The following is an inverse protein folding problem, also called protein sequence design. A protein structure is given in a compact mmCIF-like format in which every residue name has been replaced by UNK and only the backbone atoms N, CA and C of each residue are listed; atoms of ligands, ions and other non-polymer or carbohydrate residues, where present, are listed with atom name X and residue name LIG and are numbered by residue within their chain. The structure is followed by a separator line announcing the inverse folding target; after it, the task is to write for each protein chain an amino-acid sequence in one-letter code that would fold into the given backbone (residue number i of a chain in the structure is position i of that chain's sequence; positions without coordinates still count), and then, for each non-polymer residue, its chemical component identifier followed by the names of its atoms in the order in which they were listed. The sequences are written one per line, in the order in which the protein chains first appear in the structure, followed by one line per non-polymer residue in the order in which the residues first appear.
data_IF_843892192446
#
_entry.id   IF_843892192446
#
_cell.length_a   1.000
_cell.length_b   1.000
_cell.length_c   1.000
_cell.angle_alpha   90.00
_cell.angle_beta   90.00
_cell.angle_gamma   90.00
#
_symmetry.space_group_name_H-M   'P 1'
#
loop_
_entity.id
_entity.type
_entity.pdbx_description
1 polymer ?
#
# COMPACT_ATOMS: atom_id res chain seq x y z
N UNK A 1 -12.55 -2.28 -36.05
CA UNK A 1 -12.10 -1.03 -35.56
C UNK A 1 -11.97 -0.87 -34.25
N UNK A 2 -10.57 -0.35 -33.66
CA UNK A 2 -10.19 -0.91 -32.41
C UNK A 2 -11.05 0.18 -31.36
N UNK A 3 -11.87 -0.41 -30.52
CA UNK A 3 -12.95 0.53 -29.84
C UNK A 3 -12.06 1.82 -28.92
N UNK A 4 -10.74 1.76 -29.08
CA UNK A 4 -9.74 2.92 -28.53
C UNK A 4 -9.26 3.50 -29.08
N UNK A 5 -9.19 4.01 -30.24
CA UNK A 5 -8.33 4.57 -30.92
C UNK A 5 -7.06 3.89 -31.21
N UNK A 6 -5.51 5.00 -32.02
CA UNK A 6 -4.47 4.20 -32.15
C UNK A 6 -3.90 4.74 -30.95
N UNK A 7 -3.27 3.59 -30.33
CA UNK A 7 -1.87 3.59 -29.28
C UNK A 7 -0.98 4.17 -29.82
N UNK A 8 -0.33 5.38 -28.94
CA UNK A 8 0.83 5.67 -29.81
C UNK A 8 1.54 5.69 -28.05
N UNK A 9 3.19 5.31 -29.01
CA UNK A 9 4.16 4.86 -28.00
C UNK A 9 4.76 5.91 -27.00
N UNK A 10 4.58 6.69 -26.70
CA UNK A 10 4.90 7.85 -25.90
C UNK A 10 5.91 7.63 -24.67
N UNK A 11 6.62 7.76 -24.26
CA UNK A 11 7.93 7.08 -23.37
C UNK A 11 7.28 8.21 -22.19
N UNK A 12 6.52 7.21 -21.44
CA UNK A 12 6.22 7.17 -20.36
C UNK A 12 6.69 7.09 -18.42
N UNK A 13 8.03 5.99 -18.69
CA UNK A 13 7.84 5.45 -17.71
C UNK A 13 9.14 6.56 -17.15
N UNK A 14 9.77 6.98 -18.44
CA UNK A 14 11.07 7.86 -18.30
C UNK A 14 11.17 9.37 -17.56
N UNK A 15 9.73 9.56 -17.72
CA UNK A 15 9.75 11.19 -16.81
C UNK A 15 8.76 10.90 -15.39
N UNK A 16 8.38 9.79 -15.40
CA UNK A 16 7.14 9.48 -14.29
C UNK A 16 8.31 8.42 -13.06
N UNK A 17 9.77 7.86 -13.63
CA UNK A 17 10.52 7.13 -12.39
C UNK A 17 10.08 7.64 -11.21
N UNK A 18 10.69 9.11 -11.22
CA UNK A 18 10.48 9.70 -8.92
C UNK A 18 9.53 9.19 -8.77
N UNK A 19 8.21 9.44 -9.46
CA UNK A 19 7.00 9.24 -9.03
C UNK A 19 6.33 7.68 -8.72
N UNK A 20 7.26 6.91 -9.39
CA UNK A 20 6.77 5.46 -8.64
C UNK A 20 7.80 5.28 -7.42
N UNK A 21 9.17 5.70 -7.85
CA UNK A 21 9.80 5.69 -6.35
C UNK A 21 9.38 6.28 -5.38
N UNK A 22 9.03 7.49 -5.42
CA UNK A 22 8.44 8.31 -4.27
C UNK A 22 7.22 7.30 -3.43
N UNK A 23 6.35 7.00 -4.86
CA UNK A 23 4.83 5.73 -4.40
C UNK A 23 5.63 4.83 -2.95
N UNK A 24 6.36 3.97 -3.62
CA UNK A 24 6.54 3.34 -3.16
C UNK A 24 7.48 3.04 -1.92
N UNK A 25 8.00 4.29 -1.87
CA UNK A 25 8.93 4.48 0.10
C UNK A 25 7.84 5.08 0.54
N UNK A 26 6.81 5.99 0.51
CA UNK A 26 5.58 6.25 0.98
C UNK A 26 4.51 5.46 1.13
N UNK A 27 4.56 4.26 0.04
CA UNK A 27 3.61 2.81 0.83
C UNK A 27 4.64 1.84 1.95
N UNK A 28 6.14 1.93 1.92
CA UNK A 28 6.49 1.08 2.77
C UNK A 28 6.39 1.81 4.27
N UNK A 29 6.45 3.48 4.14
CA UNK A 29 6.52 4.05 5.27
C UNK A 29 5.43 3.93 5.98
N UNK A 30 4.08 4.06 4.98
CA UNK A 30 2.66 3.89 6.09
C UNK A 30 2.40 2.93 6.23
N UNK A 31 2.77 1.83 5.71
CA UNK A 31 2.42 0.15 6.07
C UNK A 31 3.13 -0.10 7.01
N UNK A 32 4.25 0.26 7.20
CA UNK A 32 5.39 0.40 8.57
C UNK A 32 4.44 1.13 9.75
N UNK A 33 4.46 2.58 9.69
CA UNK A 33 3.74 3.32 10.80
C UNK A 33 2.38 2.82 11.09
N UNK A 34 1.75 2.43 10.03
CA UNK A 34 0.32 1.77 10.12
C UNK A 34 -0.09 0.63 11.22
N UNK A 35 1.04 -0.13 10.85
CA UNK A 35 1.74 -1.82 11.57
C UNK A 35 1.80 -1.37 13.00
N UNK A 36 2.77 -0.50 13.35
CA UNK A 36 3.10 -0.17 14.68
C UNK A 36 1.97 0.82 15.40
N UNK A 37 1.61 1.60 14.75
CA UNK A 37 0.00 2.52 15.14
C UNK A 37 -1.29 1.48 15.64
N UNK A 38 -0.98 0.30 14.74
CA UNK A 38 -2.39 -0.66 15.33
C UNK A 38 -1.57 -1.78 16.72
N UNK A 39 -0.57 -1.88 16.96
CA UNK A 39 -0.11 -2.65 18.15
C UNK A 39 -0.31 -1.47 19.70
N UNK A 40 -0.62 0.10 19.42
CA UNK A 40 -1.04 0.73 20.45
C UNK A 40 -1.85 0.29 21.30
N UNK A 41 -2.02 0.86 22.62
CA UNK A 41 -2.52 0.62 23.91
C UNK A 41 -3.76 0.48 23.33
N UNK A 42 -4.42 2.12 22.64
CA UNK A 42 -5.58 2.25 22.42
C UNK A 42 -6.41 1.45 21.09
N UNK A 43 -5.48 1.04 20.17
CA UNK A 43 -6.25 0.08 19.00
C UNK A 43 -5.65 -1.20 19.34
N UNK A 44 -4.93 -1.57 20.02
CA UNK A 44 -4.55 -3.28 19.88
C UNK A 44 -5.09 -4.73 20.42
N UNK A 45 -6.51 -4.16 21.11
CA UNK A 45 -7.80 -4.77 21.50
C UNK A 45 -9.29 -4.24 20.71
N UNK A 46 -8.63 -3.60 19.44
CA UNK A 46 -10.52 -3.27 18.59
C UNK A 46 -10.49 -4.64 18.05
N UNK A 47 -11.68 -5.06 17.93
CA UNK A 47 -11.91 -6.16 16.93
C UNK A 47 -12.07 -5.56 15.60
N UNK A 48 -11.53 -4.33 15.02
CA UNK A 48 -11.76 -4.16 13.45
C UNK A 48 -10.43 -4.01 13.35
N UNK A 49 -9.05 -3.90 14.49
CA UNK A 49 -8.22 -3.89 13.61
C UNK A 49 -7.60 -5.53 12.96
N UNK A 50 -7.12 -5.37 12.11
CA UNK A 50 -7.00 -6.41 11.50
C UNK A 50 -5.57 -7.71 12.20
N UNK A 51 -4.97 -7.00 12.39
CA UNK A 51 -3.95 -7.67 13.87
C UNK A 51 -4.25 -8.37 14.52
N UNK A 52 -5.65 -8.04 15.03
CA UNK A 52 -6.20 -8.90 16.32
C UNK A 52 -7.16 -10.05 15.80
N UNK A 53 -7.77 -9.90 14.24
CA UNK A 53 -8.39 -10.88 13.54
C UNK A 53 -7.39 -11.43 13.06
N UNK A 54 -5.91 -11.73 12.54
CA UNK A 54 -5.18 -12.15 12.06
C UNK A 54 -4.27 -12.78 13.19
N UNK A 55 -4.17 -12.41 13.93
CA UNK A 55 -3.53 -13.26 15.70
C UNK A 55 -3.97 -15.18 15.51
N UNK A 56 -2.70 -15.30 14.75
CA UNK A 56 -3.50 -16.85 14.67
C UNK A 56 -3.12 -17.75 16.26
N UNK A 57 -4.10 -18.41 16.06
CA UNK A 57 -4.75 -19.57 17.55
C UNK A 57 -3.16 -20.37 18.29
N UNK A 58 -2.41 -18.94 18.82
CA UNK A 58 -1.21 -19.83 19.52
C UNK A 58 -1.73 -20.93 20.26
N UNK A 59 -1.78 -22.29 19.52
CA UNK A 59 -1.81 -23.60 20.20
C UNK A 59 -0.96 -23.98 21.31
#
# INVERSE_FOLDING_TARGET
MPLLGRKFPAQVAKPMWPFYVSGLVILYGVNSAANAMAQSDEYKNDPRNPAVKNQAANH
#
